data_IF_065830917798
#
_entry.id   IF_065830917798
#
_cell.length_a   1.000
_cell.length_b   1.000
_cell.length_c   1.000
_cell.angle_alpha   90.00
_cell.angle_beta   90.00
_cell.angle_gamma   90.00
#
_symmetry.space_group_name_H-M   'P 1'
#
loop_
_entity.id
_entity.type
_entity.pdbx_description
1 polymer ?
#
# COMPACT_ATOMS: atom_id res chain seq x y z
N UNK A 1 23.75 -0.26 8.01
CA UNK A 1 23.35 -0.94 6.99
C UNK A 1 22.27 -2.41 7.08
N UNK A 2 21.19 -2.55 6.17
CA UNK A 2 20.52 -3.79 6.80
C UNK A 2 21.38 -4.50 6.68
N UNK A 3 20.96 -5.81 7.87
CA UNK A 3 21.07 -7.03 8.04
C UNK A 3 21.09 -7.80 6.52
N UNK A 4 22.38 -8.29 5.79
CA UNK A 4 21.52 -9.40 4.69
C UNK A 4 21.26 -10.39 4.87
N UNK A 5 21.80 -11.52 6.28
CA UNK A 5 20.72 -12.49 6.61
C UNK A 5 19.28 -12.23 6.76
N UNK A 6 18.91 -11.07 6.66
CA UNK A 6 17.40 -10.56 7.04
C UNK A 6 16.99 -10.23 5.66
N UNK A 7 17.54 -9.61 4.80
CA UNK A 7 17.73 -9.42 2.98
C UNK A 7 17.01 -10.47 2.53
N UNK A 8 18.12 -11.62 3.20
CA UNK A 8 17.88 -13.28 2.35
C UNK A 8 17.08 -13.65 2.96
N UNK A 9 16.30 -13.89 3.96
CA UNK A 9 15.01 -14.52 5.08
C UNK A 9 13.79 -13.92 3.70
N UNK A 10 13.91 -12.57 3.80
CA UNK A 10 12.59 -12.11 2.95
C UNK A 10 12.64 -12.24 1.66
N UNK A 11 13.72 -12.41 0.88
CA UNK A 11 13.65 -12.65 -0.52
C UNK A 11 13.29 -13.76 -0.97
N UNK A 12 13.32 -15.00 0.17
CA UNK A 12 12.99 -16.18 0.14
C UNK A 12 11.93 -16.31 0.68
N UNK A 13 11.20 -15.65 1.02
CA UNK A 13 9.72 -15.58 1.49
C UNK A 13 8.48 -15.80 0.63
N UNK A 14 7.99 -16.60 0.71
CA UNK A 14 6.78 -16.98 -0.07
C UNK A 14 5.50 -15.76 -0.12
N UNK A 15 5.37 -14.96 -1.23
CA UNK A 15 4.05 -14.20 -1.42
C UNK A 15 3.06 -15.03 -1.80
N UNK A 16 2.23 -14.58 -0.36
CA UNK A 16 0.77 -15.06 -1.10
C UNK A 16 -0.36 -14.79 -1.95
N UNK A 17 -1.03 -15.53 -2.47
CA UNK A 17 -1.88 -15.18 -3.57
C UNK A 17 -2.70 -13.44 -2.95
N UNK A 18 -3.16 -12.16 -3.62
CA UNK A 18 -3.70 -11.32 -3.23
C UNK A 18 -5.50 -11.21 -3.62
N UNK A 19 -5.90 -11.35 -2.99
CA UNK A 19 -7.59 -10.61 -3.32
C UNK A 19 -7.77 -8.67 -3.70
N UNK A 20 -9.07 -8.69 -4.00
CA UNK A 20 -8.96 -7.24 -4.40
C UNK A 20 -9.46 -6.71 -2.42
N UNK A 21 -9.03 -5.34 -2.61
CA UNK A 21 -9.21 -5.21 -1.12
C UNK A 21 -10.14 -4.14 -0.82
N UNK A 22 -11.42 -4.36 -1.13
CA UNK A 22 -13.06 -3.12 -0.66
C UNK A 22 -13.31 -3.67 0.40
N UNK A 23 -13.88 -2.22 1.24
CA UNK A 23 -14.85 -2.28 2.25
C UNK A 23 -13.85 -2.86 3.52
N UNK A 24 -12.76 -2.65 3.88
CA UNK A 24 -11.58 -3.50 4.71
C UNK A 24 -12.21 -4.88 4.71
N UNK A 25 -12.23 -5.34 3.66
CA UNK A 25 -11.92 -6.84 3.34
C UNK A 25 -11.24 -7.46 2.24
N UNK A 26 -10.74 -8.73 2.24
CA UNK A 26 -10.13 -9.01 0.62
C UNK A 26 -10.98 -10.27 0.33
N UNK A 27 -11.37 -9.87 -0.82
CA UNK A 27 -12.67 -10.90 -2.18
C UNK A 27 -11.94 -11.11 -2.99
N UNK A 28 -12.34 -12.57 -3.42
CA UNK A 28 -11.79 -12.95 -5.18
C UNK A 28 -12.05 -11.83 -6.17
N UNK A 29 -12.38 -11.68 -7.33
CA UNK A 29 -12.57 -10.83 -8.42
C UNK A 29 -13.76 -11.35 -8.36
N UNK A 30 -15.02 -10.67 -8.87
CA UNK A 30 -16.31 -11.07 -9.35
C UNK A 30 -16.56 -12.41 -10.48
N UNK A 31 -15.42 -12.12 -11.13
CA UNK A 31 -15.25 -13.42 -12.27
C UNK A 31 -14.21 -14.84 -11.84
N UNK A 32 -13.29 -14.45 -11.21
CA UNK A 32 -12.61 -15.76 -9.97
C UNK A 32 -11.29 -15.43 -10.70
N UNK A 33 -11.39 -14.74 -12.03
CA UNK A 33 -10.22 -13.94 -12.87
C UNK A 33 -8.54 -13.56 -12.04
N UNK A 34 -7.23 -14.52 -12.18
CA UNK A 34 -6.57 -13.93 -11.56
C UNK A 34 -5.11 -13.21 -12.57
N UNK A 35 -4.20 -12.33 -12.11
CA UNK A 35 -3.21 -12.55 -13.00
C UNK A 35 -2.01 -12.64 -12.09
N UNK A 36 -0.83 -13.44 -13.06
CA UNK A 36 0.44 -13.34 -12.71
C UNK A 36 1.06 -12.28 -11.96
N UNK A 37 1.81 -12.21 -11.29
CA UNK A 37 3.14 -11.29 -11.05
C UNK A 37 3.85 -11.75 -11.07
N UNK A 38 4.71 -11.03 -12.31
CA UNK A 38 6.26 -11.93 -12.89
C UNK A 38 7.85 -11.07 -12.47
N UNK A 39 8.15 -11.51 -12.00
CA UNK A 39 9.33 -10.95 -11.18
C UNK A 39 10.10 -10.54 -12.22
N UNK A 40 10.49 -9.43 -12.40
CA UNK A 40 11.77 -8.57 -13.49
C UNK A 40 12.73 -9.19 -13.36
N UNK A 41 13.74 -9.97 -12.36
CA UNK A 41 14.60 -10.25 -11.87
C UNK A 41 15.19 -11.45 -12.52
N UNK A 42 13.92 -12.45 -13.07
CA UNK A 42 14.42 -13.51 -13.29
C UNK A 42 13.20 -14.31 -14.14
N UNK A 43 12.21 -13.63 -14.21
CA UNK A 43 11.08 -14.02 -14.93
C UNK A 43 10.19 -15.15 -14.23
N UNK A 44 10.17 -15.40 -13.18
CA UNK A 44 9.91 -16.30 -12.29
C UNK A 44 7.97 -15.80 -12.23
N UNK A 45 7.67 -16.62 -11.64
CA UNK A 45 6.16 -16.28 -11.47
C UNK A 45 6.36 -16.35 -9.70
N UNK A 46 6.28 -14.64 -8.95
CA UNK A 46 6.26 -14.56 -7.71
C UNK A 46 5.24 -14.70 -6.79
N UNK A 47 3.77 -14.43 -7.58
CA UNK A 47 2.07 -14.43 -6.97
C UNK A 47 1.58 -14.88 -8.18
N UNK A 48 0.47 -14.73 -7.32
CA UNK A 48 -1.03 -13.85 -8.48
C UNK A 48 -1.77 -12.90 -7.72
N UNK A 49 -2.86 -12.07 -8.42
CA UNK A 49 -3.49 -11.14 -7.91
C UNK A 49 -4.44 -11.18 -8.96
N UNK A 50 -5.90 -10.45 -7.76
CA UNK A 50 -6.80 -11.11 -8.61
C UNK A 50 -7.14 -9.67 -9.42
N UNK A 51 -7.95 -10.37 -10.86
CA UNK A 51 -8.00 -9.52 -11.94
C UNK A 51 -9.64 -8.88 -11.79
N UNK A 52 -9.56 -7.80 -11.48
CA UNK A 52 -11.03 -6.42 -11.00
C UNK A 52 -11.67 -6.57 -12.45
N UNK A 53 -12.87 -6.85 -12.62
CA UNK A 53 -13.82 -6.33 -13.61
C UNK A 53 -14.48 -4.74 -13.08
N UNK A 54 -15.48 -4.89 -14.30
CA UNK A 54 -16.28 -3.66 -13.99
C UNK A 54 -17.09 -3.58 -12.55
N UNK A 55 -17.85 -4.63 -12.38
CA UNK A 55 -18.59 -5.43 -11.44
C UNK A 55 -18.08 -4.98 -9.85
N UNK A 56 -16.42 -5.00 -9.88
CA UNK A 56 -15.52 -5.02 -8.44
C UNK A 56 -15.26 -3.32 -8.20
N UNK A 57 -15.28 -3.05 -9.68
CA UNK A 57 -14.63 -1.62 -9.35
C UNK A 57 -16.26 -0.44 -9.10
N UNK A 58 -17.22 -0.88 -9.52
CA UNK A 58 -18.75 -0.72 -8.84
C UNK A 58 -18.89 -1.20 -7.32
N UNK A 59 -18.23 -1.84 -7.10
CA UNK A 59 -18.53 -2.60 -5.68
C UNK A 59 -17.20 -1.75 -4.94
N UNK A 60 -16.23 -0.98 -5.34
CA UNK A 60 -15.09 -0.92 -4.65
C UNK A 60 -15.67 1.06 -4.49
N UNK A 61 -16.32 1.52 -5.65
CA UNK A 61 -16.84 2.60 -5.68
C UNK A 61 -18.05 3.39 -4.70
N UNK A 62 -18.71 2.04 -5.06
CA UNK A 62 -20.00 1.99 -3.95
C UNK A 62 -19.42 2.26 -2.67
N UNK A 63 -18.35 1.40 -2.01
CA UNK A 63 -17.56 1.13 -0.81
C UNK A 63 -17.53 2.80 -0.27
N UNK A 64 -16.32 3.26 -1.37
CA UNK A 64 -15.63 4.47 -1.14
C UNK A 64 -17.00 5.63 -1.02
N UNK A 65 -17.85 5.64 -1.78
CA UNK A 65 -18.57 6.21 -1.51
C UNK A 65 -19.85 6.40 -0.14
N UNK A 66 -20.31 5.66 0.19
CA UNK A 66 -20.59 4.93 1.42
C UNK A 66 -20.11 5.71 3.15
N UNK A 67 -18.35 5.08 2.69
CA UNK A 67 -17.53 6.02 3.37
C UNK A 67 -17.74 7.27 3.78
N UNK A 68 -17.82 8.35 2.27
CA UNK A 68 -17.90 9.50 2.17
C UNK A 68 -19.25 10.05 3.12
N UNK A 69 -19.92 9.58 2.38
CA UNK A 69 -21.09 9.80 3.05
C UNK A 69 -21.32 9.71 4.45
N UNK A 70 -21.04 8.75 4.60
CA UNK A 70 -21.23 8.52 6.44
C UNK A 70 -19.92 9.76 7.24
N UNK A 71 -19.35 10.32 6.15
CA UNK A 71 -18.55 10.88 7.28
C UNK A 71 -17.51 10.28 8.10
N UNK A 72 -16.94 9.34 7.88
CA UNK A 72 -16.27 8.81 9.02
C UNK A 72 -14.37 8.94 8.84
N UNK A 73 -14.44 9.72 7.63
CA UNK A 73 -13.15 10.31 7.64
C UNK A 73 -13.52 12.01 6.88
N UNK A 74 -14.04 12.34 5.98
CA UNK A 74 -14.49 13.31 5.28
C UNK A 74 -14.68 14.65 6.33
N UNK A 75 -15.38 14.04 7.42
CA UNK A 75 -16.20 14.90 8.55
C UNK A 75 -15.40 14.91 10.02
N UNK A 76 -13.86 13.70 9.98
CA UNK A 76 -13.48 13.67 11.15
C UNK A 76 -12.16 15.01 11.17
N UNK A 77 -12.30 15.32 12.75
CA UNK A 77 -11.22 16.42 12.72
C UNK A 77 -9.82 16.22 12.56
N UNK A 78 -9.28 17.68 11.80
CA UNK A 78 -8.39 17.58 11.19
C UNK A 78 -7.21 16.84 12.29
N UNK A 79 -7.22 17.05 13.43
CA UNK A 79 -6.46 15.81 14.56
C UNK A 79 -6.57 14.97 14.16
N UNK A 80 -7.79 14.26 14.17
CA UNK A 80 -7.70 12.41 14.08
C UNK A 80 -7.15 12.17 12.55
N UNK A 81 -7.12 12.75 11.84
CA UNK A 81 -7.02 12.57 10.35
C UNK A 81 -5.22 12.89 10.82
N UNK A 82 -5.12 13.86 10.64
CA UNK A 82 -3.43 13.84 11.34
C UNK A 82 -2.96 12.58 11.67
N UNK A 83 -4.06 12.20 13.42
CA UNK A 83 -3.15 10.62 14.19
C UNK A 83 -2.76 9.46 13.58
N UNK A 84 -4.01 9.47 12.37
CA UNK A 84 -4.13 7.93 11.37
C UNK A 84 -3.13 8.34 10.62
N UNK A 85 -2.48 9.52 9.73
CA UNK A 85 -1.50 9.77 8.84
C UNK A 85 -0.31 9.41 9.57
N UNK A 86 -0.25 9.66 10.19
CA UNK A 86 1.32 9.58 11.54
C UNK A 86 1.74 7.96 11.48
N UNK A 87 0.50 7.81 11.93
CA UNK A 87 0.51 6.14 12.19
C UNK A 87 0.55 5.46 10.84
N UNK A 88 0.41 5.44 9.72
CA UNK A 88 0.45 5.11 8.51
C UNK A 88 1.81 5.27 8.51
N UNK A 89 2.71 6.53 8.68
CA UNK A 89 4.23 6.64 8.54
C UNK A 89 5.50 6.03 9.83
N UNK A 90 4.92 5.91 11.07
CA UNK A 90 5.13 4.80 11.68
C UNK A 90 5.33 3.41 11.10
N UNK A 91 3.89 2.84 10.80
CA UNK A 91 3.92 1.15 10.05
C UNK A 91 5.03 1.09 8.67
N UNK A 92 4.90 2.26 7.93
CA UNK A 92 5.72 1.97 7.22
C UNK A 92 7.23 2.14 7.23
N UNK A 93 7.75 2.85 8.45
CA UNK A 93 9.17 2.65 8.77
C UNK A 93 9.28 1.38 9.53
N UNK A 94 8.55 1.26 10.14
CA UNK A 94 8.64 -0.25 10.76
C UNK A 94 8.59 -1.26 10.15
N UNK A 95 8.03 -1.39 9.09
CA UNK A 95 8.34 -2.71 7.73
C UNK A 95 9.01 -2.02 6.85
N UNK A 96 9.49 -1.12 6.98
CA UNK A 96 10.62 -0.50 5.63
C UNK A 96 11.73 -1.52 4.89
N UNK A 97 12.30 -2.52 6.25
CA UNK A 97 12.70 -3.82 4.84
C UNK A 97 12.02 -4.53 4.34
N UNK A 98 11.26 -4.94 4.81
CA UNK A 98 10.09 -6.20 4.23
C UNK A 98 9.44 -4.88 2.92
N UNK A 99 8.83 -3.92 3.15
CA UNK A 99 8.65 -3.13 1.95
C UNK A 99 9.36 -3.13 0.85
N UNK A 100 10.80 -2.61 1.04
CA UNK A 100 11.94 -2.62 -0.23
C UNK A 100 12.00 -4.10 -0.33
N UNK A 101 12.37 -5.02 0.20
CA UNK A 101 12.54 -6.40 -0.24
C UNK A 101 11.31 -6.51 -1.32
N UNK A 102 10.36 -6.67 -0.83
CA UNK A 102 8.94 -6.41 -1.80
C UNK A 102 9.08 -6.09 -3.03
N UNK A 103 9.11 -4.56 -2.44
CA UNK A 103 9.32 -4.00 -4.28
C UNK A 103 10.46 -4.17 -5.28
N UNK A 104 11.66 -4.53 -4.31
CA UNK A 104 12.86 -5.16 -5.27
C UNK A 104 12.37 -6.30 -6.24
N UNK A 105 11.90 -6.70 -5.53
CA UNK A 105 11.13 -8.33 -5.99
C UNK A 105 9.81 -8.21 -7.27
N UNK A 106 9.34 -7.49 -7.31
CA UNK A 106 8.19 -6.57 -8.00
C UNK A 106 8.73 -5.83 -8.50
N UNK A 107 9.57 -5.04 -8.98
CA UNK A 107 9.69 -3.93 -9.91
C UNK A 107 11.51 -3.74 -10.32
N UNK A 108 12.04 -4.98 -9.57
CA UNK A 108 13.45 -4.81 -9.70
C UNK A 108 14.34 -3.84 -9.64
N UNK A 109 13.82 -2.96 -8.34
CA UNK A 109 15.28 -2.05 -8.30
C UNK A 109 16.10 -2.50 -7.59
N UNK A 110 17.44 -1.63 -7.36
CA UNK A 110 18.66 -2.71 -6.25
C UNK A 110 17.82 -2.11 -5.31
N UNK A 111 18.67 -2.45 -4.08
CA UNK A 111 17.94 -3.40 -2.70
C UNK A 111 18.65 -1.90 -1.89
N UNK A 112 19.95 -1.39 -2.17
CA UNK A 112 20.14 -0.13 -1.65
C UNK A 112 19.33 1.03 -1.52
N UNK A 113 19.00 1.30 -3.03
CA UNK A 113 18.30 2.31 -3.29
C UNK A 113 16.92 1.80 -2.94
N UNK A 114 16.25 1.07 -3.06
CA UNK A 114 15.37 0.86 -2.33
C UNK A 114 15.00 1.03 -0.94
N UNK A 115 15.93 0.51 -0.07
CA UNK A 115 15.86 0.75 1.05
C UNK A 115 16.42 2.25 1.52
N UNK A 116 16.74 2.81 0.68
CA UNK A 116 17.33 4.42 0.80
C UNK A 116 15.80 5.36 0.50
N UNK A 117 15.57 5.36 -0.69
CA UNK A 117 14.09 5.99 -1.24
C UNK A 117 12.32 6.07 -0.71
N UNK A 118 12.85 4.66 -1.07
CA UNK A 118 11.00 3.80 -0.78
C UNK A 118 10.31 4.02 0.24
N UNK A 119 10.20 3.21 1.35
CA UNK A 119 9.41 3.47 2.51
C UNK A 119 9.93 4.92 2.93
N UNK A 120 11.12 5.15 3.42
CA UNK A 120 11.22 6.60 3.38
C UNK A 120 10.42 8.01 2.90
N UNK A 121 10.56 7.67 1.85
CA UNK A 121 10.11 8.62 0.63
C UNK A 121 8.27 8.74 1.21
N UNK A 122 7.87 7.74 1.40
CA UNK A 122 6.44 7.38 1.54
C UNK A 122 6.30 7.83 3.04
N UNK A 123 6.63 7.71 3.70
CA UNK A 123 6.58 7.79 5.14
C UNK A 123 6.64 9.27 5.46
N UNK A 124 7.52 9.90 4.96
CA UNK A 124 7.66 11.65 4.87
C UNK A 124 6.55 11.70 4.33
N UNK A 125 6.10 11.30 2.56
CA UNK A 125 4.61 12.26 2.34
C UNK A 125 3.58 12.15 3.44
N UNK A 126 3.48 10.71 3.91
CA UNK A 126 2.41 10.67 5.02
C UNK A 126 2.72 11.91 6.08
N UNK A 127 3.88 12.06 6.52
CA UNK A 127 3.94 13.21 7.67
C UNK A 127 3.83 14.58 7.03
N UNK A 128 3.91 14.93 6.03
CA UNK A 128 3.98 16.43 5.16
C UNK A 128 2.27 16.51 5.16
N UNK A 129 1.59 15.88 4.37
CA UNK A 129 0.12 16.19 4.40
C UNK A 129 -0.55 15.58 5.88
N UNK A 130 0.24 14.92 6.49
CA UNK A 130 -0.81 15.32 8.21
C UNK A 130 -0.40 16.65 8.56
N UNK A 131 0.49 16.99 8.50
CA UNK A 131 0.92 18.20 8.74
C UNK A 131 -0.03 19.59 8.37
N UNK A 132 -0.16 19.19 6.97
CA UNK A 132 -0.73 20.47 5.65
C UNK A 132 -2.68 19.83 6.35
N UNK A 133 -3.24 19.29 7.05
CA UNK A 133 -4.63 18.81 7.05
C UNK A 133 -5.29 19.62 7.28
N UNK A 134 -4.88 20.68 8.45
CA UNK A 134 -5.31 21.90 9.21
C UNK A 134 -4.65 22.99 8.61
N UNK A 135 -4.14 23.57 7.45
CA UNK A 135 -3.55 24.56 6.74
C UNK A 135 -4.22 24.68 5.39
N UNK A 136 -5.16 23.89 5.02
CA UNK A 136 -5.72 24.07 3.51
C UNK A 136 -6.96 25.28 4.07
N UNK A 137 -6.71 26.59 3.49
CA UNK A 137 -7.86 27.29 3.58
C UNK A 137 -8.83 27.11 2.55
N UNK A 138 -10.26 27.73 2.29
CA UNK A 138 -11.22 27.88 1.77
C UNK A 138 -10.60 29.15 0.53
N UNK A 139 -11.28 28.97 -0.58
CA UNK A 139 -11.39 30.13 -0.83
C UNK A 139 -12.73 30.93 -1.24
N UNK A 140 -12.18 32.46 -0.86
CA UNK A 140 -13.93 33.24 -0.97
C UNK A 140 -13.75 34.34 -2.17
#
# INVERSE_FOLDING_TARGET
MADQAAIDALRNHAVPPRGLWIDSASSEAASGETLDVISPIDGSRLTTIASAGHADVDRAVAAARRSFDKGVWSRAAPAERKKVMHRIAELIEKHALELAVLGVRDNGTEISMALRAEPGSAAGTFRYYAETTDKVYGEI
#
